data_IF_792901758884
#
_entry.id   IF_792901758884
#
_cell.length_a   1.000
_cell.length_b   1.000
_cell.length_c   1.000
_cell.angle_alpha   90.00
_cell.angle_beta   90.00
_cell.angle_gamma   90.00
#
_symmetry.space_group_name_H-M   'P 1'
#
loop_
_entity.id
_entity.type
_entity.pdbx_description
1 polymer ?
#
# COMPACT_ATOMS: atom_id res chain seq x y z
N UNK A 1 22.06 8.61 10.47
CA UNK A 1 21.21 7.70 11.24
C UNK A 1 20.24 6.51 10.08
N UNK A 2 20.78 5.12 10.72
CA UNK A 2 20.17 4.25 9.61
C UNK A 2 18.67 4.03 10.25
N UNK A 3 17.57 4.51 9.22
CA UNK A 3 16.18 4.05 9.42
C UNK A 3 16.23 2.47 9.70
N UNK A 4 15.30 2.72 10.45
CA UNK A 4 15.39 1.08 11.06
C UNK A 4 14.18 0.51 10.34
N UNK A 5 14.71 -0.63 9.70
CA UNK A 5 13.69 -1.38 8.87
C UNK A 5 12.74 -2.56 9.29
N UNK A 6 11.32 -2.66 9.14
CA UNK A 6 10.59 -3.68 9.77
C UNK A 6 10.45 -4.56 8.92
N UNK A 7 10.04 -5.70 9.20
CA UNK A 7 9.29 -6.62 7.89
C UNK A 7 7.77 -7.41 8.54
N UNK A 8 6.94 -7.48 8.17
CA UNK A 8 5.86 -7.66 8.37
C UNK A 8 5.22 -9.01 7.59
N UNK A 9 4.53 -10.10 8.26
CA UNK A 9 4.30 -11.07 7.15
C UNK A 9 2.36 -10.89 7.66
N UNK A 10 2.03 -11.89 6.85
CA UNK A 10 0.58 -12.02 6.92
C UNK A 10 0.45 -13.59 7.96
N UNK A 11 -0.52 -13.83 8.28
CA UNK A 11 -1.19 -15.02 9.00
C UNK A 11 0.01 -14.82 10.52
N UNK A 12 0.53 -16.16 11.08
CA UNK A 12 0.48 -16.35 12.29
C UNK A 12 1.74 -15.83 12.47
N UNK A 13 2.33 -15.32 11.49
CA UNK A 13 3.90 -15.09 11.82
C UNK A 13 3.85 -13.59 11.76
N UNK A 14 3.07 -13.02 11.25
CA UNK A 14 2.71 -11.35 11.43
C UNK A 14 3.06 -11.06 12.95
N UNK A 15 1.59 -12.20 13.66
CA UNK A 15 1.71 -11.93 15.07
C UNK A 15 2.68 -11.63 16.13
N UNK A 16 3.67 -12.64 15.61
CA UNK A 16 4.90 -12.69 15.98
C UNK A 16 5.92 -11.25 15.34
N UNK A 17 5.82 -11.16 14.20
CA UNK A 17 6.28 -9.88 14.05
C UNK A 17 5.86 -8.59 15.22
N UNK A 18 4.70 -8.11 14.55
CA UNK A 18 4.05 -7.50 16.04
C UNK A 18 4.46 -7.01 17.14
N UNK A 19 4.56 -8.50 17.82
CA UNK A 19 4.77 -8.62 19.12
C UNK A 19 6.68 -8.40 19.56
N UNK A 20 7.13 -8.69 18.57
CA UNK A 20 8.67 -8.20 18.28
C UNK A 20 9.02 -6.55 18.15
N UNK A 21 8.63 -6.15 18.00
CA UNK A 21 8.02 -4.63 17.01
C UNK A 21 7.34 -3.50 17.91
N UNK A 22 6.24 -4.04 18.18
CA UNK A 22 5.46 -3.17 19.26
C UNK A 22 5.86 -3.89 20.64
N UNK A 23 5.97 -3.01 21.68
CA UNK A 23 6.01 -3.03 22.94
C UNK A 23 4.85 -4.26 23.77
N UNK A 24 4.13 -4.87 22.85
CA UNK A 24 3.06 -5.91 23.36
C UNK A 24 1.83 -5.19 23.24
N UNK A 25 1.60 -4.69 22.79
CA UNK A 25 -0.08 -3.62 22.89
C UNK A 25 -0.69 -4.46 22.09
N UNK A 26 -1.56 -5.12 22.56
CA UNK A 26 -2.75 -5.63 21.69
C UNK A 26 -3.95 -5.03 22.23
N UNK A 27 -4.83 -4.79 21.27
CA UNK A 27 -6.48 -4.27 21.51
C UNK A 27 -7.23 -4.98 21.35
N UNK A 28 -8.18 -5.88 22.24
CA UNK A 28 -8.54 -7.06 22.11
C UNK A 28 -10.71 -6.64 22.32
N UNK A 29 -10.90 -7.18 21.03
CA UNK A 29 -12.11 -6.68 20.69
C UNK A 29 -13.11 -7.88 21.16
N UNK A 30 -14.68 -7.69 21.65
CA UNK A 30 -15.23 -8.80 21.39
C UNK A 30 -15.46 -9.37 20.35
N UNK A 31 -15.53 -11.33 20.04
CA UNK A 31 -15.69 -12.08 19.31
C UNK A 31 -14.26 -12.13 18.47
N UNK A 32 -13.60 -11.43 19.28
CA UNK A 32 -12.05 -12.73 18.89
C UNK A 32 -11.61 -11.90 18.13
N UNK A 33 -11.98 -10.53 17.89
CA UNK A 33 -11.02 -9.53 16.68
C UNK A 33 -10.04 -9.18 17.71
N UNK A 34 -8.92 -8.96 17.29
CA UNK A 34 -7.69 -8.23 17.48
C UNK A 34 -6.82 -7.04 17.19
N UNK A 35 -6.38 -5.76 17.42
CA UNK A 35 -5.59 -4.87 16.58
C UNK A 35 -4.31 -5.08 17.54
N UNK A 36 -3.07 -4.65 16.56
CA UNK A 36 -1.80 -4.53 16.86
C UNK A 36 -1.09 -3.27 15.93
N UNK A 37 -0.46 -2.09 16.27
CA UNK A 37 0.02 -1.19 16.16
C UNK A 37 0.98 -1.21 15.66
N UNK A 38 1.67 -0.39 14.81
CA UNK A 38 3.41 0.27 15.40
C UNK A 38 2.95 1.82 14.93
N UNK A 39 3.71 2.60 15.14
CA UNK A 39 3.24 3.94 14.82
C UNK A 39 4.73 4.97 15.04
N UNK A 40 5.13 5.45 13.72
CA UNK A 40 6.63 6.42 13.49
C UNK A 40 5.73 7.35 13.28
N UNK A 41 6.86 8.69 14.20
CA UNK A 41 6.64 9.82 13.50
C UNK A 41 8.02 10.62 12.93
N UNK A 42 7.75 11.93 12.40
CA UNK A 42 8.97 12.49 11.57
C UNK A 42 9.76 12.93 13.29
N UNK A 43 11.44 13.19 12.54
CA UNK A 43 11.60 12.90 11.64
C UNK A 43 12.44 11.10 11.25
N UNK A 44 11.76 10.31 11.93
CA UNK A 44 12.22 9.11 12.12
C UNK A 44 11.36 8.14 11.73
N UNK A 45 10.64 8.13 10.09
CA UNK A 45 9.49 8.10 9.28
C UNK A 45 10.24 6.16 9.50
N UNK A 46 8.89 5.10 9.20
CA UNK A 46 9.40 4.05 9.17
C UNK A 46 9.91 3.15 7.62
N UNK A 47 10.52 2.30 7.27
CA UNK A 47 10.55 1.65 6.90
C UNK A 47 10.29 0.48 6.27
N UNK A 48 8.85 -0.15 5.73
CA UNK A 48 8.37 -1.43 6.01
C UNK A 48 8.39 -2.50 4.57
N UNK A 49 8.38 -3.74 4.62
CA UNK A 49 9.06 -4.31 4.02
C UNK A 49 7.77 -5.79 4.08
N UNK A 50 6.92 -5.70 3.38
CA UNK A 50 5.88 -6.86 3.56
C UNK A 50 6.21 -7.93 2.80
N UNK A 51 6.65 -8.89 3.56
CA UNK A 51 7.28 -10.23 2.97
C UNK A 51 6.11 -11.32 2.60
N UNK A 52 6.28 -11.06 1.27
CA UNK A 52 5.23 -12.12 0.48
C UNK A 52 6.05 -13.17 -0.08
N UNK A 53 7.30 -13.40 -0.13
CA UNK A 53 7.91 -14.19 -1.31
C UNK A 53 8.58 -13.97 -2.21
N UNK A 54 8.59 -14.18 -3.64
CA UNK A 54 8.87 -13.70 -4.53
C UNK A 54 8.41 -12.05 -4.77
N UNK A 55 7.17 -12.09 -4.43
CA UNK A 55 6.62 -10.37 -4.44
C UNK A 55 6.13 -9.54 -3.30
N UNK A 56 7.38 -9.94 -2.18
CA UNK A 56 7.48 -8.59 -1.21
C UNK A 56 7.99 -7.70 -1.75
N UNK A 57 7.12 -6.69 -1.37
CA UNK A 57 6.76 -4.95 -1.58
C UNK A 57 7.37 -3.96 -0.22
N UNK A 58 9.01 -3.53 -0.59
CA UNK A 58 9.41 -2.01 0.39
C UNK A 58 8.30 -0.96 0.06
N UNK A 59 7.86 -0.51 1.23
CA UNK A 59 7.24 0.57 1.74
C UNK A 59 7.90 1.68 2.35
N UNK A 60 8.34 3.05 1.95
CA UNK A 60 9.02 4.22 2.39
C UNK A 60 8.01 5.08 3.04
N UNK A 61 8.82 5.71 3.99
CA UNK A 61 7.59 7.01 4.76
C UNK A 61 6.58 6.51 5.29
N UNK A 62 7.07 5.14 6.29
CA UNK A 62 5.40 4.54 6.80
C UNK A 62 5.34 5.40 7.93
N UNK A 63 4.47 5.98 8.35
CA UNK A 63 3.82 6.40 9.63
C UNK A 63 3.04 5.33 10.48
N UNK A 64 2.28 5.07 10.19
CA UNK A 64 1.40 3.54 10.85
C UNK A 64 1.05 2.43 10.12
N UNK A 65 1.15 1.44 10.75
CA UNK A 65 0.77 0.06 10.35
C UNK A 65 -0.11 -0.31 11.00
N UNK A 66 -1.59 -0.93 11.02
CA UNK A 66 -2.36 -1.66 11.91
C UNK A 66 -2.89 -3.08 11.08
N UNK A 67 -2.08 -4.08 12.08
CA UNK A 67 -2.45 -5.57 12.13
C UNK A 67 -3.63 -5.52 12.33
N UNK A 68 -4.75 -6.37 11.62
CA UNK A 68 -5.98 -6.88 12.07
C UNK A 68 -6.41 -8.45 12.16
N UNK A 69 -6.48 -8.84 13.62
CA UNK A 69 -6.71 -10.30 13.20
C UNK A 69 -8.38 -10.41 13.66
N UNK A 70 -8.84 -10.99 12.62
CA UNK A 70 -10.29 -11.11 12.64
C UNK A 70 -10.76 -12.47 13.10
N UNK A 71 -10.02 -13.56 12.81
CA UNK A 71 -9.82 -14.96 13.47
C UNK A 71 -8.90 -15.19 14.20
N UNK A 72 -8.96 -15.49 15.52
CA UNK A 72 -7.50 -16.10 16.47
C UNK A 72 -6.73 -17.09 15.65
N UNK A 73 -7.33 -18.03 15.19
CA UNK A 73 -6.33 -19.02 14.40
C UNK A 73 -5.97 -18.67 13.18
N UNK A 74 -6.68 -17.65 12.44
CA UNK A 74 -5.53 -16.96 11.01
C UNK A 74 -4.91 -16.03 11.34
N UNK A 75 -4.38 -15.60 12.60
CA UNK A 75 -3.04 -14.62 12.58
C UNK A 75 -3.64 -13.42 11.92
N UNK A 76 -2.74 -12.57 11.59
CA UNK A 76 -2.75 -10.99 10.65
C UNK A 76 -3.35 -11.59 9.39
N UNK A 77 -4.74 -11.18 9.45
CA UNK A 77 -5.47 -10.94 8.13
C UNK A 77 -5.70 -9.88 7.04
N UNK A 78 -5.40 -8.33 7.89
CA UNK A 78 -5.19 -7.19 7.19
C UNK A 78 -4.19 -6.33 7.83
N UNK A 79 -3.31 -5.96 6.96
CA UNK A 79 -2.24 -4.50 7.04
C UNK A 79 -2.84 -3.26 6.72
N UNK A 80 -3.38 -2.56 7.23
CA UNK A 80 -3.20 -0.95 6.52
C UNK A 80 -2.54 -0.09 7.23
N UNK A 81 -1.80 0.65 5.91
CA UNK A 81 -0.50 1.14 6.33
C UNK A 81 -0.75 2.40 5.69
N UNK A 82 -0.34 3.63 6.50
CA UNK A 82 -0.35 5.14 5.94
C UNK A 82 1.20 5.30 5.95
N UNK A 83 1.07 5.38 4.69
CA UNK A 83 2.31 6.15 4.80
C UNK A 83 2.39 7.38 3.22
N UNK A 84 3.67 8.20 3.60
CA UNK A 84 3.84 9.01 2.45
C UNK A 84 5.03 8.94 0.94
N UNK A 85 4.06 9.50 0.21
CA UNK A 85 4.98 9.32 -1.32
C UNK A 85 6.82 10.24 -0.76
N UNK A 86 6.40 11.07 0.17
CA UNK A 86 7.83 11.56 0.01
C UNK A 86 8.04 11.85 1.83
N UNK A 87 9.25 11.83 2.18
CA UNK A 87 9.56 12.03 3.05
C UNK A 87 8.73 13.84 3.95
N UNK A 88 9.33 14.83 3.24
CA UNK A 88 8.71 15.86 3.42
C UNK A 88 7.24 16.09 3.35
N UNK A 89 7.40 17.19 4.25
CA UNK A 89 5.37 17.38 4.85
C UNK A 89 5.13 18.26 3.44
N UNK A 90 6.09 19.09 2.87
CA UNK A 90 5.91 20.10 1.60
C UNK A 90 6.87 19.68 0.69
N UNK A 91 6.26 18.86 -0.62
CA UNK A 91 7.11 18.62 -1.21
C UNK A 91 6.21 19.07 -2.84
N UNK A 92 7.25 19.36 -3.74
CA UNK A 92 6.84 19.80 -4.93
C UNK A 92 5.65 18.27 -5.77
N UNK A 93 5.06 18.63 -6.91
CA UNK A 93 4.74 18.40 -7.66
C UNK A 93 5.37 17.25 -8.24
N UNK A 94 6.75 17.51 -8.72
CA UNK A 94 7.96 16.75 -9.55
C UNK A 94 8.11 16.25 -8.48
N UNK A 95 8.65 16.10 -7.42
CA UNK A 95 9.06 15.18 -6.09
C UNK A 95 7.98 14.04 -5.97
N UNK A 96 6.53 14.75 -5.90
CA UNK A 96 5.74 13.57 -5.06
C UNK A 96 5.20 12.45 -6.64
N UNK A 97 5.36 13.03 -7.63
CA UNK A 97 5.59 12.24 -9.26
C UNK A 97 6.55 11.28 -9.06
N UNK A 98 8.02 11.74 -8.96
CA UNK A 98 8.89 11.07 -8.92
C UNK A 98 8.82 9.98 -7.61
N UNK A 99 8.14 10.21 -6.68
CA UNK A 99 7.81 9.01 -5.86
C UNK A 99 6.96 7.74 -5.87
N UNK A 100 5.92 8.33 -6.87
CA UNK A 100 4.71 7.48 -7.60
C UNK A 100 5.26 6.72 -8.51
N UNK A 101 6.14 7.47 -9.37
CA UNK A 101 6.99 6.33 -10.67
C UNK A 101 7.83 5.30 -10.07
N UNK A 102 8.44 5.89 -8.75
CA UNK A 102 9.31 5.02 -8.30
C UNK A 102 8.37 3.88 -7.21
N UNK A 103 7.45 3.86 -6.53
CA UNK A 103 6.11 3.16 -6.29
C UNK A 103 5.91 2.34 -7.27
N UNK A 104 5.29 2.64 -7.93
CA UNK A 104 4.99 1.44 -9.47
C UNK A 104 5.75 1.00 -9.89
N UNK A 105 6.85 1.48 -10.12
CA UNK A 105 7.82 0.30 -10.75
C UNK A 105 8.39 -1.29 -9.62
N UNK A 106 8.29 -0.45 -8.07
CA UNK A 106 8.66 -1.29 -7.58
C UNK A 106 7.39 -2.18 -7.75
N UNK A 107 6.67 -2.11 -7.51
CA UNK A 107 5.19 -3.14 -7.38
C UNK A 107 5.18 -3.59 -8.65
N UNK A 108 5.43 -3.11 -9.85
CA UNK A 108 6.02 -4.13 -11.04
C UNK A 108 6.57 -4.98 -10.81
N UNK A 109 7.29 -4.63 -10.65
CA UNK A 109 9.19 -5.75 -10.55
C UNK A 109 8.82 -6.84 -9.38
N UNK A 110 8.08 -6.07 -8.61
CA UNK A 110 7.66 -7.00 -7.42
C UNK A 110 6.78 -8.37 -7.92
N UNK A 111 6.35 -7.73 -9.64
CA UNK A 111 4.89 -8.72 -10.00
C UNK A 111 3.69 -8.78 -9.38
N UNK A 112 3.15 -7.76 -8.77
CA UNK A 112 2.43 -7.52 -8.50
C UNK A 112 1.34 -7.15 -10.02
N UNK A 113 0.00 -7.82 -10.22
CA UNK A 113 -0.81 -7.28 -11.11
C UNK A 113 -2.21 -7.03 -10.31
N UNK A 114 -3.02 -6.57 -11.83
CA UNK A 114 -4.50 -5.97 -11.71
C UNK A 114 -5.10 -7.39 -11.00
N UNK A 115 -6.02 -6.88 -9.56
CA UNK A 115 -7.03 -7.81 -9.69
C UNK A 115 -8.32 -7.12 -10.16
N UNK A 116 -8.73 -8.85 -10.97
CA UNK A 116 -9.86 -8.63 -11.79
C UNK A 116 -11.19 -8.92 -11.37
N UNK A 117 -12.22 -8.07 -10.79
CA UNK A 117 -13.30 -9.37 -10.69
C UNK A 117 -13.90 -9.32 -11.62
N UNK A 118 -14.79 -10.57 -11.19
CA UNK A 118 -15.17 -11.25 -12.61
C UNK A 118 -16.45 -10.63 -13.43
N UNK A 119 -17.12 -9.56 -12.62
CA UNK A 119 -18.24 -8.90 -13.39
C UNK A 119 -17.67 -7.23 -14.15
N UNK A 120 -16.06 -7.15 -13.49
CA UNK A 120 -15.73 -5.59 -13.79
C UNK A 120 -15.14 -5.65 -15.34
N UNK A 121 -15.47 -4.46 -16.03
CA UNK A 121 -15.22 -4.69 -16.94
C UNK A 121 -13.50 -4.79 -17.64
N UNK A 122 -12.93 -5.12 -18.80
CA UNK A 122 -11.56 -5.39 -19.19
C UNK A 122 -11.87 -4.03 -19.86
N UNK A 123 -10.80 -2.88 -19.13
CA UNK A 123 -10.43 -1.86 -20.62
C UNK A 123 -8.93 -1.93 -21.02
N UNK A 124 -8.95 -1.60 -22.30
CA UNK A 124 -7.78 -1.51 -22.92
C UNK A 124 -6.36 -0.50 -22.09
N UNK A 125 -5.45 -0.84 -22.07
CA UNK A 125 -4.23 0.17 -21.45
C UNK A 125 -4.25 1.72 -21.81
N UNK A 126 -4.67 1.99 -23.05
CA UNK A 126 -4.80 3.32 -23.68
C UNK A 126 -6.07 3.96 -22.55
N UNK A 127 -7.00 3.35 -22.63
CA UNK A 127 -8.73 4.10 -22.38
C UNK A 127 -8.15 4.00 -20.52
N UNK A 128 -7.21 3.89 -19.90
CA UNK A 128 -7.26 4.48 -18.70
C UNK A 128 -7.59 5.88 -18.46
N UNK A 129 -6.99 6.53 -19.31
CA UNK A 129 -7.24 7.97 -18.55
C UNK A 129 -8.75 8.75 -18.75
N UNK A 130 -9.56 8.02 -20.07
CA UNK A 130 -10.94 8.15 -20.39
C UNK A 130 -11.93 7.48 -18.94
N UNK A 131 -11.68 6.38 -18.32
CA UNK A 131 -12.18 5.83 -17.22
C UNK A 131 -12.07 6.79 -16.01
N UNK A 132 -9.96 6.96 -15.73
CA UNK A 132 -10.32 7.69 -14.59
C UNK A 132 -11.11 9.01 -14.35
N UNK A 133 -11.74 9.63 -15.69
CA UNK A 133 -12.81 10.47 -15.20
C UNK A 133 -13.90 10.23 -15.05
N UNK A 134 -13.94 9.02 -14.94
CA UNK A 134 -15.34 8.63 -13.68
C UNK A 134 -14.80 7.26 -12.50
N UNK A 135 -13.95 7.44 -12.57
CA UNK A 135 -13.45 6.20 -11.43
C UNK A 135 -11.82 6.72 -10.94
N UNK A 136 -11.78 6.45 -9.47
CA UNK A 136 -10.35 6.75 -8.95
C UNK A 136 -9.37 5.40 -9.12
N UNK A 137 -9.82 4.44 -10.06
CA UNK A 137 -9.32 2.99 -10.27
C UNK A 137 -8.14 3.17 -11.01
N UNK A 138 -7.13 2.69 -10.92
CA UNK A 138 -6.41 2.22 -12.09
C UNK A 138 -6.90 1.00 -12.78
N UNK A 139 -6.70 0.88 -14.24
CA UNK A 139 -7.18 -1.04 -14.68
C UNK A 139 -6.05 -1.46 -14.96
N UNK A 140 -4.65 -0.90 -15.26
CA UNK A 140 -3.56 -1.45 -15.81
C UNK A 140 -2.50 -0.62 -14.81
N UNK A 141 -1.75 -1.72 -13.75
CA UNK A 141 -0.93 -1.15 -12.82
C UNK A 141 0.46 -0.55 -13.63
N UNK A 142 0.92 -1.74 -14.94
CA UNK A 142 1.88 -1.34 -16.00
C UNK A 142 1.54 0.20 -16.47
N UNK A 143 0.89 0.76 -16.67
CA UNK A 143 0.69 1.92 -17.50
C UNK A 143 0.71 3.18 -16.43
N UNK A 144 2.08 3.54 -16.33
CA UNK A 144 3.03 4.47 -15.24
C UNK A 144 2.70 5.98 -16.20
N UNK A 145 1.73 6.49 -15.66
CA UNK A 145 0.96 8.24 -16.05
C UNK A 145 2.41 8.95 -16.29
N UNK A 146 2.82 9.75 -17.46
CA UNK A 146 2.82 10.78 -17.59
C UNK A 146 3.18 12.34 -16.64
N UNK A 147 4.04 13.08 -16.26
CA UNK A 147 3.93 14.02 -14.93
C UNK A 147 2.65 14.62 -15.89
N UNK A 148 2.46 14.91 -16.80
CA UNK A 148 1.03 16.16 -17.74
C UNK A 148 -0.40 15.04 -17.18
N UNK A 149 -0.15 13.97 -17.52
CA UNK A 149 -1.42 13.03 -17.16
C UNK A 149 -1.61 12.79 -15.80
N UNK A 150 -0.82 12.62 -14.96
CA UNK A 150 -0.50 12.58 -13.14
C UNK A 150 -1.17 13.67 -12.65
N UNK A 151 -0.80 14.99 -12.88
CA UNK A 151 -0.86 16.53 -12.72
C UNK A 151 -2.78 16.68 -13.09
N UNK A 152 -3.23 16.43 -14.28
CA UNK A 152 -4.02 16.46 -14.43
C UNK A 152 -5.06 15.83 -13.79
N UNK A 153 -5.22 14.17 -13.61
CA UNK A 153 -5.40 13.06 -12.50
C UNK A 153 -5.82 13.96 -11.12
N UNK A 154 -4.90 13.92 -10.48
CA UNK A 154 -4.32 14.16 -9.40
C UNK A 154 -5.53 16.17 -9.05
N UNK A 155 -5.65 16.96 -9.95
CA UNK A 155 -6.17 17.88 -9.67
C UNK A 155 -7.54 18.17 -10.50
N UNK A 156 -7.90 17.58 -11.46
CA UNK A 156 -8.80 17.54 -11.96
C UNK A 156 -10.15 16.29 -12.26
N UNK A 157 -9.71 15.01 -11.72
CA UNK A 157 -10.71 13.92 -11.34
C UNK A 157 -11.32 14.21 -10.39
N UNK A 158 -12.74 13.55 -10.12
CA UNK A 158 -13.45 13.73 -9.34
C UNK A 158 -13.17 13.53 -7.66
N UNK A 159 -12.06 12.54 -7.76
CA UNK A 159 -11.38 12.02 -5.99
C UNK A 159 -10.62 12.31 -5.80
N UNK A 160 -9.84 13.35 -7.18
CA UNK A 160 -8.07 13.68 -7.06
C UNK A 160 -7.55 12.50 -6.23
N UNK A 161 -7.70 11.57 -6.74
CA UNK A 161 -6.44 10.17 -6.14
C UNK A 161 -6.18 9.38 -7.52
N UNK A 162 -5.35 8.73 -6.82
CA UNK A 162 -5.50 7.27 -7.99
C UNK A 162 -5.44 5.98 -6.80
N UNK A 163 -6.12 5.01 -7.26
CA UNK A 163 -6.28 3.93 -6.74
C UNK A 163 -5.95 2.38 -7.82
N UNK A 164 -5.29 1.78 -6.69
CA UNK A 164 -5.08 0.43 -7.76
C UNK A 164 -5.49 -0.77 -6.17
N UNK A 165 -5.97 -1.57 -7.15
CA UNK A 165 -6.32 -3.14 -6.66
C UNK A 165 -5.39 -3.98 -7.19
N UNK A 166 -4.33 -4.66 -6.66
CA UNK A 166 -3.76 -5.71 -7.33
C UNK A 166 -3.70 -6.74 -6.24
N UNK A 167 -3.23 -8.16 -6.80
CA UNK A 167 -2.88 -9.48 -6.67
C UNK A 167 -1.81 -10.34 -6.52
N UNK A 168 -1.06 -10.17 -5.87
CA UNK A 168 0.37 -11.59 -6.10
C UNK A 168 -0.19 -12.69 -4.75
N UNK A 169 0.51 -13.87 -5.29
CA UNK A 169 0.34 -14.60 -4.14
C UNK A 169 -0.41 -14.93 -2.85
N UNK A 170 -1.70 -14.68 -3.23
CA UNK A 170 -2.72 -14.63 -2.32
C UNK A 170 -3.05 -13.57 -1.87
N UNK A 171 -2.47 -12.41 -1.35
CA UNK A 171 -2.80 -10.90 -1.12
C UNK A 171 -3.31 -10.20 -1.93
N UNK A 172 -3.86 -9.83 -1.40
CA UNK A 172 -4.94 -8.24 -2.21
C UNK A 172 -4.08 -7.05 -1.81
N UNK A 173 -3.40 -6.39 -2.45
CA UNK A 173 -2.96 -5.06 -1.98
C UNK A 173 -3.87 -3.87 -2.66
N UNK A 174 -4.48 -2.90 -1.92
CA UNK A 174 -5.31 -1.48 -2.10
C UNK A 174 -4.28 -0.56 -1.77
N UNK A 175 -3.84 0.41 -2.79
CA UNK A 175 -3.50 1.39 -3.17
C UNK A 175 -4.10 2.62 -3.10
#
# INVERSE_FOLDING_TARGET
>A
MNQQAYTLHMGEQGIQDFSKYSNGNVDNHPAGVSFRELQFSPPNLGKLTIDNGPNSLSIDHVFSVLGTQYDKNEGIQVLDIDAGLTKEEFATPEQVYQSYVALMKRINQAGWKNYFFTDAPRIAKGDNIKHLSKSRDVIDPSYIFSFEEWKNIINNSPTKSLGYRLYANGIILDI
#
